data_IF_850436634603
#
_entry.id   IF_850436634603
#
_cell.length_a   1.000
_cell.length_b   1.000
_cell.length_c   1.000
_cell.angle_alpha   90.00
_cell.angle_beta   90.00
_cell.angle_gamma   90.00
#
_symmetry.space_group_name_H-M   'P 1'
#
loop_
_entity.id
_entity.type
_entity.pdbx_description
1 polymer ?
#
# COMPACT_ATOMS: atom_id res chain seq x y z
N UNK A 1 10.33 -11.87 -8.70
CA UNK A 1 9.38 -11.74 -9.68
C UNK A 1 8.52 -13.16 -10.13
N UNK A 2 7.01 -12.25 -9.97
CA UNK A 2 5.73 -13.31 -9.88
C UNK A 2 5.07 -12.95 -11.37
N UNK A 3 4.05 -14.01 -12.27
CA UNK A 3 3.00 -13.51 -12.89
C UNK A 3 2.30 -14.66 -12.66
N UNK A 4 1.03 -14.21 -12.55
CA UNK A 4 0.34 -15.33 -11.80
C UNK A 4 -1.69 -15.17 -12.87
N UNK A 5 -1.83 -16.11 -12.56
CA UNK A 5 -3.42 -16.16 -13.15
C UNK A 5 -4.29 -17.02 -12.24
N UNK A 6 -5.52 -16.45 -11.23
CA UNK A 6 -5.98 -16.62 -10.59
C UNK A 6 -7.90 -16.81 -11.12
N UNK A 7 -8.44 -17.97 -10.98
CA UNK A 7 -10.02 -18.16 -11.53
C UNK A 7 -10.40 -18.08 -9.55
N UNK A 8 -11.81 -17.75 -9.27
CA UNK A 8 -12.41 -17.41 -8.43
C UNK A 8 -14.09 -17.88 -8.55
N UNK A 9 -14.71 -18.71 -8.74
CA UNK A 9 -15.60 -18.50 -8.34
C UNK A 9 -16.80 -18.83 -6.96
N UNK A 10 -17.82 -18.41 -7.38
CA UNK A 10 -18.89 -18.08 -6.26
C UNK A 10 -18.63 -16.87 -4.94
N UNK A 11 -17.68 -15.87 -5.42
CA UNK A 11 -17.82 -15.03 -4.86
C UNK A 11 -18.62 -14.12 -3.98
N UNK A 12 -18.70 -14.15 -2.74
CA UNK A 12 -19.53 -13.13 -2.15
C UNK A 12 -19.42 -11.98 -2.14
N UNK A 13 -20.10 -10.82 -2.52
CA UNK A 13 -19.63 -9.60 -2.37
C UNK A 13 -20.90 -8.69 -2.06
N UNK A 14 -20.97 -7.58 -0.96
CA UNK A 14 -21.90 -6.38 -1.14
C UNK A 14 -22.08 -5.83 -2.18
N UNK A 15 -23.53 -5.88 -2.93
CA UNK A 15 -23.67 -5.44 -4.67
C UNK A 15 -25.12 -4.78 -4.35
N UNK A 16 -25.35 -3.69 -4.93
CA UNK A 16 -26.09 -2.54 -5.10
C UNK A 16 -26.88 -2.17 -6.26
N UNK A 17 -27.76 -2.30 -7.05
CA UNK A 17 -28.31 -1.85 -8.56
C UNK A 17 -28.01 -0.25 -9.17
N UNK A 18 -28.03 0.69 -7.79
CA UNK A 18 -28.08 1.81 -8.03
C UNK A 18 -27.57 2.21 -6.50
N UNK A 19 -27.12 4.13 -6.74
CA UNK A 19 -26.65 4.44 -5.37
C UNK A 19 -27.62 4.38 -4.17
N UNK A 20 -29.04 4.69 -4.27
CA UNK A 20 -29.87 4.57 -3.51
C UNK A 20 -30.08 3.46 -3.05
N UNK A 21 -30.23 2.20 -3.45
CA UNK A 21 -30.61 1.12 -3.20
C UNK A 21 -29.37 0.68 -1.68
N UNK A 22 -29.89 -0.39 -1.00
CA UNK A 22 -29.07 -0.38 -0.12
C UNK A 22 -27.82 -2.19 -0.66
N UNK A 23 -27.00 -2.03 0.25
CA UNK A 23 -26.08 -3.06 -0.20
C UNK A 23 -26.80 -4.66 -0.03
N UNK A 24 -26.73 -5.58 -1.14
CA UNK A 24 -26.99 -6.75 -0.60
C UNK A 24 -26.33 -8.06 -1.04
N UNK A 25 -25.52 -8.87 0.14
CA UNK A 25 -24.90 -9.99 0.11
C UNK A 25 -25.59 -10.76 -1.18
N UNK A 26 -24.37 -10.72 -2.63
CA UNK A 26 -24.54 -11.13 -3.27
C UNK A 26 -23.78 -11.94 -4.01
N UNK A 27 -24.05 -13.71 -4.02
CA UNK A 27 -22.59 -14.39 -5.57
C UNK A 27 -22.60 -13.73 -6.60
N UNK A 28 -21.04 -13.38 -6.57
CA UNK A 28 -20.94 -12.90 -7.86
C UNK A 28 -20.08 -14.51 -8.39
N UNK A 29 -20.42 -14.71 -9.67
CA UNK A 29 -20.33 -15.82 -10.15
C UNK A 29 -18.68 -16.04 -10.52
N UNK A 30 -18.16 -15.57 -11.07
CA UNK A 30 -16.80 -15.49 -11.86
C UNK A 30 -15.87 -14.45 -11.84
N UNK A 31 -14.66 -14.37 -11.32
CA UNK A 31 -13.79 -13.57 -11.37
C UNK A 31 -12.32 -14.09 -11.51
N UNK A 32 -11.73 -13.76 -12.92
CA UNK A 32 -10.32 -13.77 -13.39
C UNK A 32 -9.54 -12.75 -13.27
N UNK A 33 -8.31 -13.46 -12.38
CA UNK A 33 -7.09 -11.95 -12.06
C UNK A 33 -5.96 -12.64 -12.80
N UNK A 34 -5.40 -11.70 -13.66
CA UNK A 34 -4.56 -11.60 -13.94
C UNK A 34 -3.00 -10.41 -13.73
N UNK A 35 -2.42 -11.15 -12.91
CA UNK A 35 -1.43 -10.21 -12.66
C UNK A 35 -0.12 -10.75 -12.33
N UNK A 36 1.22 -9.71 -11.84
CA UNK A 36 2.25 -9.09 -12.42
C UNK A 36 3.22 -8.64 -11.00
N UNK A 37 4.02 -9.55 -10.33
CA UNK A 37 4.73 -8.97 -9.37
C UNK A 37 6.12 -8.48 -9.40
N UNK A 38 6.58 -7.76 -9.30
CA UNK A 38 8.18 -7.69 -8.82
C UNK A 38 8.90 -6.68 -7.64
N UNK A 39 9.27 -7.58 -7.35
CA UNK A 39 9.80 -6.80 -6.13
C UNK A 39 11.67 -7.27 -6.29
N UNK A 40 12.30 -6.19 -5.84
CA UNK A 40 13.86 -6.27 -5.76
C UNK A 40 14.40 -5.15 -4.94
N UNK A 41 15.47 -5.41 -4.49
CA UNK A 41 16.46 -4.84 -3.22
C UNK A 41 18.09 -4.39 -4.25
N UNK A 42 18.27 -3.40 -3.78
CA UNK A 42 19.57 -2.75 -3.96
C UNK A 42 20.10 -2.24 -2.99
N UNK A 43 21.11 -3.41 -2.81
CA UNK A 43 22.04 -2.81 -1.43
C UNK A 43 23.83 -2.03 -2.04
N UNK A 44 23.73 -0.72 -1.73
CA UNK A 44 24.94 -0.32 -1.95
C UNK A 44 25.83 0.25 -0.60
N UNK A 45 27.12 0.52 -0.60
CA UNK A 45 27.33 1.69 0.66
C UNK A 45 27.58 2.99 0.08
N UNK A 46 27.35 3.90 1.10
CA UNK A 46 27.82 5.00 1.00
C UNK A 46 29.13 5.52 1.61
N UNK A 47 29.87 5.91 1.63
CA UNK A 47 31.27 5.44 2.64
C UNK A 47 31.49 4.46 3.24
N UNK A 48 31.02 4.37 4.44
CA UNK A 48 31.20 3.16 5.27
C UNK A 48 30.05 2.40 5.53
N UNK A 49 28.89 3.03 5.33
CA UNK A 49 27.60 2.74 6.08
C UNK A 49 26.47 2.09 4.73
N UNK A 50 25.76 1.22 4.90
CA UNK A 50 25.03 0.54 4.65
C UNK A 50 23.85 1.27 4.09
N UNK A 51 23.43 1.04 2.16
CA UNK A 51 22.14 1.65 2.07
C UNK A 51 21.40 0.48 1.31
N UNK A 52 20.13 0.46 1.45
CA UNK A 52 19.15 -0.31 0.80
C UNK A 52 18.12 0.28 -0.04
N UNK A 53 17.58 0.09 -1.25
CA UNK A 53 16.89 0.32 -1.99
C UNK A 53 16.12 -0.46 -2.67
N UNK A 54 14.70 -0.63 -2.09
CA UNK A 54 13.90 -1.54 -2.08
C UNK A 54 12.74 -1.05 -3.20
N UNK A 55 12.16 -1.82 -4.10
CA UNK A 55 11.33 -1.48 -5.50
C UNK A 55 10.37 -2.72 -5.16
N UNK A 56 8.88 -2.19 -5.69
CA UNK A 56 7.62 -2.98 -5.31
C UNK A 56 7.16 -2.60 -6.16
N UNK A 57 6.39 -3.27 -7.68
CA UNK A 57 5.11 -3.08 -8.33
C UNK A 57 4.41 -4.40 -8.33
N UNK A 58 3.53 -4.01 -8.37
CA UNK A 58 1.98 -4.59 -8.16
C UNK A 58 1.40 -4.19 -9.45
N UNK A 59 0.97 -4.90 -10.51
CA UNK A 59 -0.41 -4.88 -11.58
C UNK A 59 -1.31 -6.00 -11.23
N UNK A 60 -2.60 -5.83 -11.35
CA UNK A 60 -3.93 -6.60 -11.10
C UNK A 60 -4.80 -5.91 -12.40
N UNK A 61 -5.28 -7.31 -12.93
CA UNK A 61 -6.39 -7.32 -14.26
C UNK A 61 -7.30 -7.75 -13.81
N UNK A 62 -8.58 -7.27 -13.15
CA UNK A 62 -9.94 -8.41 -12.87
C UNK A 62 -10.74 -8.72 -14.08
N UNK A 63 -11.12 -9.51 -14.39
CA UNK A 63 -12.15 -9.94 -15.49
C UNK A 63 -13.42 -10.46 -14.69
N UNK A 64 -14.45 -9.76 -14.51
CA UNK A 64 -15.67 -10.32 -13.96
C UNK A 64 -16.78 -10.91 -15.23
N UNK A 65 -16.78 -11.93 -15.14
CA UNK A 65 -17.50 -12.96 -16.47
C UNK A 65 -19.53 -12.67 -16.45
N UNK A 66 -19.76 -12.11 -14.96
CA UNK A 66 -21.10 -11.48 -15.13
C UNK A 66 -21.54 -10.67 -14.86
N UNK A 67 -21.83 -9.46 -15.87
CA UNK A 67 -21.83 -7.90 -15.92
C UNK A 67 -23.69 -7.95 -15.49
N UNK A 68 -23.88 -8.25 -14.47
CA UNK A 68 -24.92 -7.22 -13.83
C UNK A 68 -24.10 -5.55 -13.52
N UNK A 69 -24.28 -4.76 -14.07
CA UNK A 69 -23.59 -3.35 -14.13
C UNK A 69 -24.10 -2.89 -12.40
N UNK A 70 -23.98 -3.77 -11.56
CA UNK A 70 -24.34 -3.33 -10.23
C UNK A 70 -23.33 -3.03 -9.41
N UNK A 71 -23.39 -1.61 -8.49
CA UNK A 71 -21.79 -1.48 -7.94
C UNK A 71 -21.41 -1.89 -6.66
N UNK A 72 -19.96 -2.43 -6.70
CA UNK A 72 -19.69 -3.40 -6.02
C UNK A 72 -19.23 -3.15 -4.85
N UNK A 73 -18.85 -3.12 -3.11
CA UNK A 73 -18.41 -2.74 -2.68
C UNK A 73 -17.17 -2.80 -2.08
N UNK A 74 -16.94 -3.95 -2.63
CA UNK A 74 -15.52 -4.75 -2.76
C UNK A 74 -14.94 -4.92 -3.74
N UNK A 75 -15.33 -5.98 -4.38
CA UNK A 75 -14.35 -6.37 -5.76
C UNK A 75 -14.31 -5.90 -7.16
N UNK A 76 -15.09 -4.77 -7.47
CA UNK A 76 -15.02 -4.29 -8.41
C UNK A 76 -13.93 -2.78 -8.49
N UNK A 77 -13.50 -2.38 -6.56
CA UNK A 77 -12.54 -1.78 -6.91
C UNK A 77 -11.04 -1.91 -6.02
N UNK A 78 -10.77 -2.96 -7.06
CA UNK A 78 -9.65 -3.56 -6.89
C UNK A 78 -8.05 -2.67 -6.96
N UNK A 79 -7.39 -2.92 -6.58
CA UNK A 79 -5.89 -2.41 -6.87
C UNK A 79 -5.41 -2.93 -8.74
N UNK A 80 -5.21 -1.67 -9.08
CA UNK A 80 -5.01 -2.21 -11.02
C UNK A 80 -3.14 -1.65 -10.75
N UNK A 81 -3.01 -0.46 -10.20
CA UNK A 81 -1.33 -0.60 -10.14
C UNK A 81 -0.85 -0.28 -9.28
N UNK A 82 0.18 -0.66 -8.17
CA UNK A 82 1.06 -0.42 -7.19
C UNK A 82 2.35 -0.50 -7.48
N UNK A 83 2.70 0.87 -6.92
CA UNK A 83 4.56 1.34 -6.91
C UNK A 83 4.63 1.17 -5.34
N UNK A 84 5.95 0.84 -5.08
CA UNK A 84 6.28 1.37 -3.47
C UNK A 84 7.57 1.28 -3.72
N UNK A 85 8.19 2.67 -3.30
CA UNK A 85 10.13 2.63 -2.98
C UNK A 85 10.28 2.61 -1.60
N UNK A 86 11.45 1.96 -0.98
CA UNK A 86 11.88 2.34 -0.25
C UNK A 86 13.03 2.63 0.05
N UNK A 87 13.34 3.58 0.54
CA UNK A 87 14.99 3.83 0.87
C UNK A 87 15.51 3.68 2.45
N UNK A 88 16.31 2.99 3.09
CA UNK A 88 16.84 2.39 4.41
C UNK A 88 17.99 2.79 3.59
N UNK A 89 18.74 4.02 4.91
CA UNK A 89 19.67 4.82 5.17
C UNK A 89 20.17 4.46 6.31
N UNK A 90 21.60 4.30 6.30
CA UNK A 90 22.33 4.80 7.44
C UNK A 90 23.11 6.36 7.41
N UNK A 91 22.61 7.07 7.76
CA UNK A 91 23.89 8.29 7.77
C UNK A 91 24.89 8.37 8.48
N UNK A 92 24.72 8.35 9.78
CA UNK A 92 25.83 8.20 10.82
C UNK A 92 25.78 6.57 11.75
N UNK A 93 27.05 6.06 12.31
CA UNK A 93 26.96 4.93 13.28
C UNK A 93 25.64 4.58 13.93
N UNK A 94 25.36 5.98 14.37
CA UNK A 94 23.70 6.02 15.17
C UNK A 94 22.86 6.45 14.84
N UNK A 95 22.77 7.15 13.23
CA UNK A 95 21.46 7.86 13.04
C UNK A 95 21.43 6.51 11.54
N UNK A 96 19.84 6.12 11.66
CA UNK A 96 19.31 5.52 10.43
C UNK A 96 18.40 6.43 10.18
N UNK A 97 17.42 6.24 8.88
CA UNK A 97 16.46 6.61 8.36
C UNK A 97 15.73 5.55 7.31
N UNK A 98 14.58 6.19 7.21
CA UNK A 98 13.79 5.30 6.01
C UNK A 98 12.59 6.31 5.91
N UNK A 99 12.29 6.36 4.46
CA UNK A 99 11.67 7.12 3.19
C UNK A 99 11.09 5.99 2.37
N UNK A 100 9.45 6.19 3.05
CA UNK A 100 8.81 5.25 1.55
C UNK A 100 8.03 6.28 0.30
N UNK A 101 7.87 5.95 -0.31
CA UNK A 101 7.08 6.44 -1.55
C UNK A 101 5.84 5.28 -1.52
N UNK A 102 4.46 6.04 -2.26
CA UNK A 102 3.59 4.61 -1.96
C UNK A 102 2.86 5.10 -3.24
N UNK A 103 2.69 4.44 -4.82
CA UNK A 103 1.53 4.86 -5.50
C UNK A 103 0.54 3.91 -5.44
N UNK A 104 -0.49 4.30 -5.91
CA UNK A 104 -1.43 3.03 -6.04
C UNK A 104 -2.41 4.01 -7.00
N UNK A 105 -3.08 3.08 -7.87
CA UNK A 105 -4.29 3.45 -8.85
C UNK A 105 -5.32 2.22 -8.78
N UNK A 106 -6.59 2.55 -8.64
CA UNK A 106 -7.54 1.59 -8.52
C UNK A 106 -8.18 1.26 -9.67
N UNK A 107 -9.07 0.24 -9.73
CA UNK A 107 -9.97 0.33 -11.07
C UNK A 107 -10.94 1.47 -11.40
N UNK A 108 -11.54 1.25 -10.40
CA UNK A 108 -12.35 2.50 -9.92
C UNK A 108 -12.26 3.34 -9.04
N UNK A 109 -11.81 4.63 -9.50
CA UNK A 109 -11.53 6.00 -8.50
C UNK A 109 -10.45 6.26 -8.98
N UNK A 110 -9.55 7.69 -7.81
CA UNK A 110 -8.81 8.33 -8.12
C UNK A 110 -7.03 7.18 -7.54
N UNK A 111 -6.46 7.72 -8.46
CA UNK A 111 -4.60 7.38 -7.96
C UNK A 111 -4.66 8.32 -7.30
N UNK A 112 -3.40 7.84 -5.93
CA UNK A 112 -2.79 8.59 -4.88
C UNK A 112 -1.48 8.13 -4.47
N UNK A 113 -1.14 9.55 -4.15
CA UNK A 113 0.28 9.33 -3.89
C UNK A 113 1.05 9.30 -2.23
N UNK A 114 1.81 9.02 -1.38
CA UNK A 114 1.57 8.74 0.11
C UNK A 114 3.24 8.77 -0.12
N UNK A 115 3.99 9.63 0.89
CA UNK A 115 4.92 9.82 1.50
C UNK A 115 4.91 9.85 2.95
N UNK A 116 5.71 8.43 3.05
CA UNK A 116 6.23 8.41 4.84
C UNK A 116 7.72 8.53 5.04
N UNK A 117 8.31 9.20 5.81
CA UNK A 117 9.41 9.08 6.65
C UNK A 117 9.66 8.88 8.49
N UNK A 118 10.50 8.48 8.30
CA UNK A 118 11.11 8.06 9.81
C UNK A 118 13.16 7.98 9.85
N UNK A 119 13.08 8.91 11.47
CA UNK A 119 14.23 8.70 11.69
C UNK A 119 14.77 8.36 13.29
N UNK A 120 15.68 6.89 12.98
CA UNK A 120 15.69 6.37 14.44
C UNK A 120 17.39 7.37 14.99
N UNK A 121 17.46 7.78 16.02
CA UNK A 121 19.07 8.03 16.44
C UNK A 121 18.67 7.54 17.89
N UNK A 122 20.20 6.48 18.06
CA UNK A 122 20.68 6.06 19.02
C UNK A 122 21.67 6.61 19.61
N UNK A 123 21.21 6.84 21.31
CA UNK A 123 22.09 7.18 21.93
C UNK A 123 22.23 6.47 23.00
N UNK A 124 23.46 5.59 23.40
CA UNK A 124 23.90 4.83 24.05
C UNK A 124 22.70 3.75 24.46
N UNK A 125 22.06 3.81 25.64
CA UNK A 125 21.34 2.14 25.60
C UNK A 125 19.57 3.12 25.54
N UNK A 126 19.44 4.07 24.68
CA UNK A 126 18.28 4.41 24.40
C UNK A 126 18.23 4.74 22.57
N UNK A 127 17.12 4.46 21.87
CA UNK A 127 16.76 5.03 20.60
C UNK A 127 15.57 6.04 20.51
N UNK A 128 15.82 6.57 20.31
CA UNK A 128 14.55 7.90 19.71
C UNK A 128 14.63 7.83 18.31
N UNK A 129 12.95 7.84 18.15
CA UNK A 129 12.26 7.75 17.15
C UNK A 129 11.34 8.89 16.81
N UNK A 130 11.86 9.53 14.99
CA UNK A 130 10.62 10.06 14.99
C UNK A 130 10.25 9.77 13.75
N UNK A 131 8.49 9.74 13.49
CA UNK A 131 7.96 9.37 12.30
C UNK A 131 6.97 10.02 11.58
N UNK A 132 6.65 10.62 10.79
CA UNK A 132 5.93 11.10 9.90
C UNK A 132 5.44 10.43 8.63
N UNK A 133 4.03 10.03 9.04
CA UNK A 133 3.01 9.36 8.28
C UNK A 133 2.33 10.65 7.55
N UNK A 134 2.28 10.40 6.07
CA UNK A 134 1.32 10.87 5.09
C UNK A 134 1.70 12.41 5.02
N UNK A 135 2.89 12.59 4.55
CA UNK A 135 4.17 14.12 5.09
C UNK A 135 3.18 15.08 4.32
N UNK A 136 2.98 14.77 2.90
CA UNK A 136 1.93 15.72 1.73
C UNK A 136 0.35 15.90 2.21
N UNK A 137 -0.01 15.22 3.32
CA UNK A 137 -1.47 15.17 3.85
C UNK A 137 -2.54 14.77 2.64
N UNK A 138 -2.17 13.59 1.86
CA UNK A 138 -2.84 13.46 0.82
C UNK A 138 -4.30 13.01 1.11
N UNK A 139 -5.15 13.09 0.58
CA UNK A 139 -6.39 12.59 0.83
C UNK A 139 -6.67 11.22 0.15
N UNK A 140 -7.05 9.81 0.59
CA UNK A 140 -6.71 8.64 0.40
C UNK A 140 -7.76 7.87 1.09
N UNK A 141 -8.26 7.04 -0.19
CA UNK A 141 -8.79 5.48 0.55
C UNK A 141 -8.47 4.45 0.09
N UNK A 142 -7.99 3.03 0.83
CA UNK A 142 -7.16 2.02 1.00
C UNK A 142 -8.09 0.86 0.75
N UNK A 143 -9.44 1.18 1.40
CA UNK A 143 -10.47 -0.01 1.30
C UNK A 143 -11.85 0.22 1.61
N UNK A 144 -12.79 0.22 1.26
CA UNK A 144 -14.04 0.40 0.86
C UNK A 144 -14.53 2.03 0.91
N UNK A 145 -15.12 2.56 1.81
CA UNK A 145 -14.93 4.49 2.04
C UNK A 145 -14.63 4.84 2.78
N UNK A 146 -13.43 4.12 3.88
CA UNK A 146 -13.28 4.63 4.96
C UNK A 146 -11.77 5.61 4.67
N UNK A 147 -11.78 6.80 4.81
CA UNK A 147 -10.61 7.71 4.49
C UNK A 147 -9.14 7.46 5.62
N UNK A 148 -8.04 7.08 4.65
CA UNK A 148 -7.12 6.81 5.70
C UNK A 148 -6.73 8.38 6.49
N UNK A 149 -6.10 8.20 7.42
CA UNK A 149 -5.69 9.38 8.34
C UNK A 149 -4.40 10.28 7.45
N UNK A 150 -4.87 11.52 7.93
CA UNK A 150 -4.48 12.69 7.39
C UNK A 150 -2.36 12.46 8.38
N UNK A 151 -1.78 13.93 7.32
CA UNK A 151 -0.63 13.98 8.08
C UNK A 151 -0.80 14.10 9.59
N UNK A 152 0.70 12.85 10.08
CA UNK A 152 0.82 12.52 11.56
C UNK A 152 2.28 13.10 12.02
N UNK A 153 2.50 12.80 12.88
CA UNK A 153 4.09 13.09 13.55
C UNK A 153 4.20 12.41 15.05
N UNK A 154 4.88 11.04 15.18
CA UNK A 154 4.76 10.20 16.34
C UNK A 154 6.25 10.55 16.74
N UNK A 155 6.29 10.27 18.44
CA UNK A 155 7.75 10.38 18.51
C UNK A 155 7.78 8.74 19.77
N UNK A 156 9.02 8.23 19.68
CA UNK A 156 9.09 6.88 19.83
C UNK A 156 10.34 7.41 20.73
N UNK A 157 10.42 6.35 22.08
CA UNK A 157 11.34 5.77 23.17
C UNK A 157 11.66 4.84 23.21
N UNK A 158 12.93 3.92 23.36
CA UNK A 158 13.24 2.32 23.50
C UNK A 158 14.38 2.51 24.32
N UNK A 159 14.46 1.63 25.42
CA UNK A 159 15.64 1.60 26.07
C UNK A 159 15.65 0.38 25.76
N UNK A 160 17.23 0.45 25.57
CA UNK A 160 17.63 -1.24 25.71
C UNK A 160 18.71 -1.55 27.15
N UNK A 161 17.83 -2.86 27.83
CA UNK A 161 18.57 -3.33 28.89
C UNK A 161 19.76 -3.97 28.70
#
# INVERSE_FOLDING_TARGET
MAIFNRDADNLIDFIRPDVTSKYEATNIAKVNTKGFELNTDYRFKLNEFNQTLSFGYNYLNDDILDQNKDLSRYSLNTLKHQFITRFESKLFKNVRQNIIYKHAERTIGTSYNVWDASVIVAVNKFNFTVTANNIFNADYIESGYVPMPPSSLLFGLRYNL
#
